data_IF_186152487903
#
_entry.id   IF_186152487903
#
_cell.length_a   1.000
_cell.length_b   1.000
_cell.length_c   1.000
_cell.angle_alpha   90.00
_cell.angle_beta   90.00
_cell.angle_gamma   90.00
#
_symmetry.space_group_name_H-M   'P 1'
#
loop_
_entity.id
_entity.type
_entity.pdbx_description
1 polymer ?
#
# COMPACT_ATOMS: atom_id res chain seq x y z
N UNK A 1 60.04 -7.94 -15.40
CA UNK A 1 58.42 -7.51 -15.51
C UNK A 1 57.80 -7.22 -16.53
N UNK A 2 56.13 -7.66 -16.78
CA UNK A 2 55.43 -7.93 -17.32
C UNK A 2 54.45 -6.50 -17.61
N UNK A 3 54.78 -5.70 -18.33
CA UNK A 3 53.53 -5.06 -18.45
C UNK A 3 52.38 -5.31 -18.92
N UNK A 4 50.96 -5.73 -18.59
CA UNK A 4 50.29 -6.05 -19.12
C UNK A 4 48.72 -4.86 -19.96
N UNK A 5 48.93 -5.19 -20.91
CA UNK A 5 48.30 -3.69 -22.11
C UNK A 5 46.95 -3.58 -21.29
N UNK A 6 45.96 -2.56 -21.67
CA UNK A 6 44.41 -2.36 -20.89
C UNK A 6 43.77 -2.59 -21.93
N UNK A 7 42.60 -3.51 -22.17
CA UNK A 7 41.49 -3.90 -23.03
C UNK A 7 41.33 -2.76 -23.96
N UNK A 8 40.93 -2.99 -24.83
CA UNK A 8 40.52 -1.44 -25.87
C UNK A 8 38.81 -2.05 -25.78
N UNK A 9 38.17 -0.42 -25.36
CA UNK A 9 36.94 -0.66 -25.51
C UNK A 9 36.14 -0.53 -26.49
N UNK A 10 35.76 -1.89 -27.41
CA UNK A 10 34.82 -1.50 -28.55
C UNK A 10 33.83 -0.42 -28.36
N UNK A 11 33.75 0.40 -29.44
CA UNK A 11 32.84 1.56 -29.81
C UNK A 11 31.46 0.58 -30.30
N UNK A 12 30.39 0.61 -29.20
CA UNK A 12 29.29 0.32 -29.52
C UNK A 12 28.61 1.89 -30.86
N UNK A 13 28.03 0.72 -32.33
CA UNK A 13 27.62 1.35 -32.98
C UNK A 13 26.44 1.48 -33.02
N UNK A 14 25.34 1.61 -31.99
CA UNK A 14 24.02 1.76 -31.49
C UNK A 14 23.87 3.41 -31.55
N UNK A 15 23.98 3.90 -32.72
CA UNK A 15 23.71 5.16 -33.01
C UNK A 15 21.62 4.69 -33.07
N UNK A 16 21.06 5.21 -31.86
CA UNK A 16 19.60 5.19 -32.14
C UNK A 16 18.85 6.19 -33.48
N UNK A 17 18.74 6.06 -34.20
CA UNK A 17 17.98 7.00 -35.22
C UNK A 17 17.38 7.97 -34.82
N UNK A 18 17.47 9.16 -35.22
CA UNK A 18 17.38 10.79 -34.77
C UNK A 18 15.57 10.04 -34.66
N UNK A 19 14.86 9.86 -35.27
CA UNK A 19 13.07 9.35 -35.98
C UNK A 19 12.76 9.13 -34.64
N UNK A 20 13.40 7.59 -34.20
CA UNK A 20 12.71 7.31 -32.94
C UNK A 20 12.83 7.94 -31.51
N UNK A 21 13.72 9.03 -31.74
CA UNK A 21 14.26 10.02 -30.25
C UNK A 21 13.11 11.01 -30.83
N UNK A 22 12.63 11.58 -32.00
CA UNK A 22 11.78 12.64 -31.86
C UNK A 22 10.31 11.80 -31.92
N UNK A 23 10.33 10.81 -32.03
CA UNK A 23 8.78 10.08 -31.54
C UNK A 23 8.67 10.01 -30.25
N UNK A 24 9.65 9.49 -29.36
CA UNK A 24 9.51 9.32 -28.03
C UNK A 24 9.29 11.08 -27.42
N UNK A 25 9.81 11.49 -28.20
CA UNK A 25 9.47 13.27 -27.16
C UNK A 25 8.20 13.59 -27.52
N UNK A 26 8.00 13.52 -29.06
CA UNK A 26 6.52 14.17 -29.29
C UNK A 26 5.12 12.74 -28.99
N UNK A 27 5.58 11.79 -28.45
CA UNK A 27 4.50 11.23 -27.66
C UNK A 27 4.13 11.25 -26.31
N UNK A 28 4.93 12.42 -26.10
CA UNK A 28 4.49 12.83 -24.42
C UNK A 28 4.89 11.79 -23.51
N UNK A 29 5.98 11.69 -22.42
CA UNK A 29 5.99 10.33 -21.39
C UNK A 29 4.81 10.27 -20.66
N UNK A 30 3.76 9.35 -20.76
CA UNK A 30 2.72 8.77 -20.25
C UNK A 30 2.95 7.70 -19.14
N UNK A 31 3.55 8.57 -18.60
CA UNK A 31 3.81 7.38 -16.82
C UNK A 31 2.49 6.80 -15.93
N UNK A 32 1.66 6.84 -16.46
CA UNK A 32 0.42 6.60 -15.79
C UNK A 32 -0.77 6.45 -17.11
N UNK A 33 -1.09 5.09 -17.14
CA UNK A 33 -2.33 4.14 -17.61
C UNK A 33 -3.29 5.02 -17.04
N UNK A 34 -4.21 5.78 -17.65
CA UNK A 34 -5.66 6.18 -16.44
C UNK A 34 -6.59 5.10 -16.36
N UNK A 35 -7.04 4.44 -15.33
CA UNK A 35 -8.50 3.75 -15.28
C UNK A 35 -9.20 4.82 -14.36
N UNK A 36 -10.07 5.40 -15.24
CA UNK A 36 -11.30 5.60 -14.51
C UNK A 36 -12.10 6.45 -15.59
N UNK A 37 -13.57 5.53 -15.50
CA UNK A 37 -14.63 6.18 -16.17
C UNK A 37 -15.46 5.15 -16.12
N UNK A 38 -16.72 4.56 -15.53
CA UNK A 38 -18.11 5.22 -14.96
C UNK A 38 -18.17 4.69 -13.85
N UNK A 39 -17.99 5.35 -12.62
CA UNK A 39 -18.94 5.30 -11.69
C UNK A 39 -19.86 6.00 -11.63
N UNK A 40 -21.28 6.12 -11.66
CA UNK A 40 -22.30 7.13 -11.49
C UNK A 40 -23.83 6.37 -11.61
N UNK A 41 -24.48 6.25 -10.62
CA UNK A 41 -25.98 6.55 -10.15
C UNK A 41 -26.47 5.83 -9.32
N UNK A 42 -26.54 6.73 -8.07
CA UNK A 42 -27.36 6.67 -6.89
C UNK A 42 -27.83 5.65 -6.37
N UNK A 43 -27.99 5.43 -4.84
CA UNK A 43 -28.53 4.63 -4.31
C UNK A 43 -30.06 5.05 -3.50
N UNK A 44 -30.37 4.30 -3.83
CA UNK A 44 -31.95 4.45 -3.45
C UNK A 44 -32.06 3.77 -1.75
N UNK A 45 -32.46 4.49 -1.13
CA UNK A 45 -32.46 4.23 0.37
C UNK A 45 -33.61 3.11 0.58
N UNK A 46 -33.63 2.10 1.10
CA UNK A 46 -34.87 0.93 1.69
C UNK A 46 -34.10 0.29 2.79
N UNK A 47 -34.79 0.60 3.84
CA UNK A 47 -34.58 -0.30 5.22
C UNK A 47 -34.67 -1.35 4.90
N UNK A 48 -33.92 -2.29 5.27
CA UNK A 48 -34.23 -3.96 5.23
C UNK A 48 -33.63 -4.54 6.67
N UNK A 49 -34.24 -4.79 7.23
CA UNK A 49 -33.85 -5.76 8.30
C UNK A 49 -32.54 -7.31 8.05
N UNK A 50 -31.87 -7.26 8.89
CA UNK A 50 -31.02 -8.65 7.89
C UNK A 50 -30.95 -8.98 8.98
N UNK A 51 -31.53 -10.64 9.21
CA UNK A 51 -31.25 -11.83 9.86
C UNK A 51 -29.51 -11.56 9.71
N UNK A 52 -28.99 -12.50 10.41
CA UNK A 52 -27.53 -12.88 10.55
C UNK A 52 -27.15 -14.11 9.61
N UNK A 53 -26.56 -13.13 8.52
CA UNK A 53 -26.07 -13.73 7.31
C UNK A 53 -24.89 -14.39 7.58
N UNK A 54 -24.53 -16.01 7.18
CA UNK A 54 -23.69 -16.57 6.85
C UNK A 54 -22.38 -16.36 6.24
N UNK A 55 -21.38 -15.79 6.62
CA UNK A 55 -20.28 -15.31 6.11
C UNK A 55 -19.85 -16.29 5.02
N UNK A 56 -20.12 -16.17 3.93
CA UNK A 56 -19.40 -16.60 2.85
C UNK A 56 -17.95 -16.05 2.97
N UNK A 57 -16.77 -16.79 2.68
CA UNK A 57 -15.68 -16.49 2.45
C UNK A 57 -15.46 -15.72 1.54
N UNK A 58 -15.13 -14.37 2.10
CA UNK A 58 -14.67 -13.06 1.36
C UNK A 58 -12.97 -13.55 0.82
N UNK A 59 -13.15 -13.21 -0.42
CA UNK A 59 -11.67 -13.23 -1.09
C UNK A 59 -10.95 -12.33 -0.87
N UNK A 60 -9.47 -12.91 -0.17
CA UNK A 60 -8.13 -12.03 0.39
C UNK A 60 -7.82 -11.31 -0.90
N UNK A 61 -8.52 -10.07 -1.16
CA UNK A 61 -8.18 -9.50 -2.35
C UNK A 61 -7.52 -8.01 -1.17
N UNK A 62 -6.14 -8.08 -1.75
CA UNK A 62 -5.78 -6.55 -1.46
C UNK A 62 -6.26 -5.27 -1.77
N UNK A 63 -7.05 -4.65 -0.57
CA UNK A 63 -7.82 -3.43 -0.49
C UNK A 63 -7.09 -1.77 -0.58
N UNK A 64 -6.89 -1.23 -1.21
CA UNK A 64 -6.37 0.15 -0.33
C UNK A 64 -7.34 1.22 0.09
N UNK A 65 -6.95 1.47 1.44
CA UNK A 65 -8.08 2.49 1.74
C UNK A 65 -7.63 3.75 2.47
N UNK A 66 -7.99 4.76 2.52
CA UNK A 66 -7.74 6.10 2.67
C UNK A 66 -8.23 6.45 4.15
N UNK A 67 -7.84 6.44 5.39
CA UNK A 67 -8.30 6.78 6.68
C UNK A 67 -8.43 8.56 6.72
N UNK A 68 -9.17 9.13 6.92
CA UNK A 68 -9.42 10.08 7.63
C UNK A 68 -9.55 10.63 9.15
N UNK A 69 -8.14 10.74 9.75
CA UNK A 69 -8.06 10.78 11.11
C UNK A 69 -7.85 12.18 11.86
N UNK A 70 -8.17 12.53 12.74
CA UNK A 70 -8.08 13.82 13.66
C UNK A 70 -6.86 13.72 14.39
N UNK A 71 -5.94 15.23 14.45
CA UNK A 71 -4.77 15.54 14.44
C UNK A 71 -4.72 15.29 16.21
N UNK A 72 -5.62 15.68 16.78
CA UNK A 72 -5.69 14.75 18.16
C UNK A 72 -5.34 12.94 18.66
N UNK A 73 -6.35 12.48 17.76
CA UNK A 73 -5.59 10.75 17.10
C UNK A 73 -4.39 10.61 16.69
N UNK A 74 -4.27 11.48 15.35
CA UNK A 74 -2.68 11.21 15.47
C UNK A 74 -1.62 11.46 16.30
N UNK A 75 -1.60 11.89 17.42
CA UNK A 75 -0.72 12.54 18.69
C UNK A 75 -0.85 11.73 19.27
N UNK A 76 -2.13 10.84 19.77
CA UNK A 76 -2.15 9.95 21.00
C UNK A 76 -1.69 8.68 20.64
N UNK A 77 -1.85 8.38 18.98
CA UNK A 77 -1.59 6.82 18.24
C UNK A 77 -0.08 6.94 18.44
N UNK A 78 0.05 8.55 17.77
CA UNK A 78 2.37 8.31 18.64
C UNK A 78 2.74 8.15 19.39
N UNK A 79 2.24 8.88 20.85
CA UNK A 79 2.33 8.75 21.77
C UNK A 79 2.51 7.35 22.29
N UNK A 80 1.04 6.33 22.42
CA UNK A 80 0.46 5.46 22.51
C UNK A 80 1.32 3.94 22.23
N UNK A 81 1.97 4.45 20.60
CA UNK A 81 3.66 3.68 20.31
C UNK A 81 4.52 3.82 20.45
N UNK A 82 5.07 4.84 21.19
CA UNK A 82 6.36 5.20 22.32
C UNK A 82 6.37 4.37 23.33
N UNK A 83 5.04 4.61 24.43
CA UNK A 83 5.12 3.29 25.39
C UNK A 83 4.70 2.08 25.13
N UNK A 84 4.79 1.49 24.07
CA UNK A 84 4.99 0.12 23.38
C UNK A 84 6.39 -0.45 24.53
N UNK A 85 6.07 -2.17 25.11
CA UNK A 85 7.33 -2.37 25.60
C UNK A 85 8.38 -3.28 25.10
N UNK A 86 9.39 -2.13 24.28
CA UNK A 86 10.60 -2.89 23.98
C UNK A 86 10.49 -4.76 24.15
N UNK A 87 9.92 -5.43 22.65
CA UNK A 87 10.36 -6.99 22.94
C UNK A 87 12.03 -7.50 22.89
N UNK A 88 12.49 -7.35 24.34
CA UNK A 88 13.59 -7.81 24.58
C UNK A 88 14.61 -6.79 24.47
N UNK A 89 16.30 -7.53 24.09
CA UNK A 89 17.47 -7.03 23.67
C UNK A 89 17.90 -6.58 22.12
N UNK A 90 16.82 -5.89 21.49
CA UNK A 90 17.09 -5.72 19.64
C UNK A 90 16.96 -3.96 20.05
N UNK A 91 17.32 -3.70 19.46
CA UNK A 91 17.59 -2.09 18.68
C UNK A 91 15.91 -1.61 18.27
N UNK A 92 15.83 -0.28 18.91
CA UNK A 92 14.31 0.22 18.83
C UNK A 92 13.40 0.11 17.34
N UNK A 93 12.90 -1.10 16.93
CA UNK A 93 11.99 -1.35 15.83
C UNK A 93 11.25 -0.82 15.75
N UNK A 94 10.83 0.61 15.31
CA UNK A 94 9.95 1.62 15.40
C UNK A 94 8.96 1.04 14.45
N UNK A 95 7.93 0.37 15.24
CA UNK A 95 6.66 0.11 14.36
C UNK A 95 6.04 1.37 13.97
N UNK A 96 6.21 1.14 12.24
CA UNK A 96 5.41 2.41 11.32
C UNK A 96 3.71 2.85 12.31
N UNK A 97 3.20 3.95 11.96
CA UNK A 97 2.13 4.20 12.12
C UNK A 97 0.62 3.57 11.49
N UNK A 98 1.15 3.04 10.47
CA UNK A 98 0.25 2.21 9.78
C UNK A 98 0.19 0.52 9.89
N UNK A 99 1.32 0.02 10.50
CA UNK A 99 1.24 -1.05 11.29
C UNK A 99 0.96 -1.21 12.51
N UNK A 100 0.77 0.08 13.55
CA UNK A 100 0.11 0.12 14.33
C UNK A 100 -0.97 0.03 14.35
N UNK A 101 -1.80 0.45 13.11
CA UNK A 101 -2.91 0.89 12.97
C UNK A 101 -3.85 -0.85 12.59
N UNK A 102 -2.90 -1.29 11.75
CA UNK A 102 -3.40 -2.66 11.08
C UNK A 102 -3.94 -3.57 12.55
N UNK A 103 -2.64 -3.73 13.31
CA UNK A 103 -2.73 -4.69 14.91
C UNK A 103 -3.97 -3.94 15.26
N UNK A 104 -4.36 -2.88 15.39
CA UNK A 104 -5.41 -2.48 16.59
C UNK A 104 -6.83 -2.58 15.87
N UNK A 105 -6.25 -2.80 14.50
CA UNK A 105 -7.85 -3.19 13.71
C UNK A 105 -7.97 -4.85 14.09
N UNK A 106 -6.67 -5.46 14.03
CA UNK A 106 -7.26 -6.80 14.04
C UNK A 106 -7.50 -7.60 15.48
N UNK A 107 -6.84 -6.60 16.43
CA UNK A 107 -6.98 -6.93 18.03
C UNK A 107 -8.88 -6.90 17.94
N UNK A 108 -9.31 -5.70 17.50
CA UNK A 108 -10.63 -5.60 17.55
C UNK A 108 -11.68 -6.21 17.16
N UNK A 109 -11.22 -6.39 15.76
CA UNK A 109 -12.04 -7.70 15.00
C UNK A 109 -11.83 -8.97 16.11
N UNK A 110 -10.70 -9.78 16.33
CA UNK A 110 -10.69 -10.83 17.57
C UNK A 110 -11.19 -10.70 18.50
N UNK A 111 -11.58 -9.57 19.15
CA UNK A 111 -12.12 -9.18 20.47
C UNK A 111 -13.38 -9.14 19.96
N UNK A 112 -14.46 -8.85 18.93
CA UNK A 112 -15.79 -8.91 18.29
C UNK A 112 -15.57 -10.51 18.23
N UNK A 113 -15.01 -10.94 17.49
CA UNK A 113 -15.17 -12.25 17.19
C UNK A 113 -15.41 -13.20 18.55
N UNK A 114 -14.37 -12.97 19.41
CA UNK A 114 -14.72 -13.56 20.58
C UNK A 114 -16.05 -12.87 21.49
N UNK A 115 -16.40 -11.85 21.15
CA UNK A 115 -17.39 -11.44 22.22
C UNK A 115 -19.18 -11.99 21.43
N UNK A 116 -19.07 -11.84 20.32
CA UNK A 116 -20.12 -12.57 19.01
C UNK A 116 -20.21 -13.87 18.90
N UNK A 117 -19.22 -14.60 18.89
CA UNK A 117 -19.17 -15.97 18.86
C UNK A 117 -18.76 -16.27 17.10
N UNK A 118 -18.87 -15.23 16.46
CA UNK A 118 -18.80 -15.21 14.62
C UNK A 118 -17.60 -15.97 14.62
N UNK A 119 -17.34 -17.22 14.54
CA UNK A 119 -16.03 -17.82 13.46
C UNK A 119 -16.53 -17.91 12.70
#
# INVERSE_FOLDING_TARGET
MAISSAPKKKASSDSVPEDKILEVINRGGSTTRPVEKELEEKPARKEAKSKPAKAEPVPEVLKRFSIELTESETHMIKELRNHRPQRGRARKISISVTDWIIEAVQEKIDREKRKYGVE
#
